data_IF_341773570553
#
_entry.id   IF_341773570553
#
_cell.length_a   1.000
_cell.length_b   1.000
_cell.length_c   1.000
_cell.angle_alpha   90.00
_cell.angle_beta   90.00
_cell.angle_gamma   90.00
#
_symmetry.space_group_name_H-M   'P 1'
#
loop_
_entity.id
_entity.type
_entity.pdbx_description
1 polymer ?
#
# COMPACT_ATOMS: atom_id res chain seq x y z
N UNK A 1 6.02 -11.46 -7.42
CA UNK A 1 6.41 -10.28 -6.84
C UNK A 1 7.75 -9.99 -7.31
N UNK A 2 8.03 -8.71 -7.74
CA UNK A 2 9.28 -8.29 -7.96
C UNK A 2 10.20 -8.12 -6.41
N UNK A 3 11.49 -8.92 -6.32
CA UNK A 3 11.66 -8.61 -5.23
C UNK A 3 12.62 -7.85 -5.20
N UNK A 4 12.26 -7.02 -3.53
CA UNK A 4 13.64 -5.49 -3.87
C UNK A 4 14.47 -6.04 -2.81
N UNK A 5 15.67 -5.43 -2.86
CA UNK A 5 16.68 -5.26 -1.74
C UNK A 5 15.99 -4.81 -0.36
N UNK A 6 16.52 -5.19 0.69
CA UNK A 6 16.40 -4.35 1.89
C UNK A 6 16.40 -2.86 2.03
N UNK A 7 17.41 -2.46 1.29
CA UNK A 7 17.31 -0.87 1.41
C UNK A 7 16.25 -0.63 0.56
N UNK A 8 15.89 -1.07 -0.55
CA UNK A 8 14.81 -0.01 -1.22
C UNK A 8 13.48 -0.33 -0.82
N UNK A 9 13.18 -1.34 0.29
CA UNK A 9 11.73 -2.16 1.04
C UNK A 9 11.75 -0.84 1.55
N UNK A 10 12.69 -0.64 2.71
CA UNK A 10 13.30 0.77 3.39
C UNK A 10 12.51 2.01 3.12
N UNK A 11 13.50 2.48 1.97
CA UNK A 11 13.07 3.90 0.94
C UNK A 11 11.71 3.87 1.03
N UNK A 12 10.93 2.33 0.27
CA UNK A 12 9.57 2.67 -0.11
C UNK A 12 8.78 2.97 1.20
N UNK A 13 9.27 2.31 2.64
CA UNK A 13 8.15 2.62 3.55
C UNK A 13 8.32 4.08 3.93
N UNK A 14 9.33 4.52 3.82
CA UNK A 14 9.93 6.44 4.21
C UNK A 14 8.94 6.72 3.56
N UNK A 15 8.85 6.50 2.19
CA UNK A 15 7.84 7.48 1.08
C UNK A 15 6.48 6.79 1.30
N UNK A 16 5.78 5.88 2.03
CA UNK A 16 4.50 5.87 1.99
C UNK A 16 4.47 6.44 3.21
N UNK A 17 4.97 6.88 4.18
CA UNK A 17 4.86 8.11 5.24
C UNK A 17 5.23 9.32 4.85
N UNK A 18 5.30 9.36 4.10
CA UNK A 18 5.30 11.09 3.06
C UNK A 18 6.55 11.87 3.19
N UNK A 19 7.60 10.83 2.78
CA UNK A 19 9.08 10.93 2.12
C UNK A 19 9.20 11.72 0.95
N UNK A 20 9.17 12.79 0.47
CA UNK A 20 8.75 12.98 -0.86
C UNK A 20 10.48 12.90 -1.27
N UNK A 21 11.41 13.51 -0.98
CA UNK A 21 12.56 13.01 -1.38
C UNK A 21 13.18 11.79 -1.91
N UNK A 22 12.77 10.79 -0.77
CA UNK A 22 12.58 9.78 -1.08
C UNK A 22 12.01 8.89 -2.36
N UNK A 23 10.81 9.41 -2.32
CA UNK A 23 9.77 9.09 -3.61
C UNK A 23 10.34 9.36 -4.56
N UNK A 24 11.14 10.88 -4.98
CA UNK A 24 11.71 11.53 -6.20
C UNK A 24 13.16 9.95 -6.27
N UNK A 25 13.51 10.05 -5.50
CA UNK A 25 15.04 9.19 -5.79
C UNK A 25 14.31 7.65 -6.22
N UNK A 26 13.37 7.09 -5.44
CA UNK A 26 12.99 6.08 -6.32
C UNK A 26 12.44 5.77 -7.60
N UNK A 27 11.79 7.25 -8.07
CA UNK A 27 11.71 7.49 -9.33
C UNK A 27 12.66 7.36 -10.23
N UNK A 28 13.95 8.28 -9.90
CA UNK A 28 15.04 8.24 -10.58
C UNK A 28 15.70 7.36 -10.48
N UNK A 29 15.63 6.24 -9.89
CA UNK A 29 16.61 5.04 -9.18
C UNK A 29 16.27 3.64 -9.84
N UNK A 30 14.45 3.89 -10.94
CA UNK A 30 13.90 2.77 -11.34
C UNK A 30 13.42 1.73 -10.61
N UNK A 31 12.84 2.74 -9.62
CA UNK A 31 11.94 1.86 -8.76
C UNK A 31 10.47 3.15 -8.91
N UNK A 32 10.18 3.58 -9.91
CA UNK A 32 8.87 4.31 -10.53
C UNK A 32 7.90 3.31 -9.87
N UNK A 33 7.52 2.17 -9.96
CA UNK A 33 6.10 1.14 -9.66
C UNK A 33 6.36 1.81 -8.09
N UNK A 34 7.37 2.03 -7.56
CA UNK A 34 7.42 1.85 -5.90
C UNK A 34 6.68 3.38 -5.48
N UNK A 35 7.32 4.27 -6.18
CA UNK A 35 6.82 5.87 -6.37
C UNK A 35 5.14 5.80 -6.69
N UNK A 36 5.19 5.07 -7.53
CA UNK A 36 3.61 5.33 -8.50
C UNK A 36 2.41 5.03 -7.54
N UNK A 37 3.43 3.66 -6.48
CA UNK A 37 2.37 3.04 -5.52
C UNK A 37 2.25 4.04 -4.38
N UNK A 38 2.96 4.68 -4.01
CA UNK A 38 2.66 6.15 -2.68
C UNK A 38 1.57 6.90 -3.25
N UNK A 39 1.40 7.57 -4.61
CA UNK A 39 0.81 8.54 -5.19
C UNK A 39 -0.53 7.74 -5.24
N UNK A 40 -0.95 6.46 -5.62
CA UNK A 40 -2.06 5.92 -6.08
C UNK A 40 -2.59 5.50 -4.59
N UNK A 41 -1.98 5.36 -3.70
CA UNK A 41 -2.03 4.89 -2.54
C UNK A 41 -2.69 6.01 -1.49
N UNK A 42 -2.53 7.65 -2.29
CA UNK A 42 -3.10 8.33 -1.91
C UNK A 42 -4.30 9.26 -3.15
N UNK A 43 -4.36 8.13 -3.05
CA UNK A 43 -5.97 8.39 -4.01
C UNK A 43 -5.95 9.15 -5.32
N UNK A 44 -4.64 9.07 -5.95
CA UNK A 44 -4.44 9.97 -7.35
C UNK A 44 -4.24 9.19 -8.66
N UNK A 45 -5.02 9.22 -9.43
CA UNK A 45 -5.82 8.19 -10.17
C UNK A 45 -5.24 8.28 -11.39
N UNK A 46 -4.31 9.13 -11.32
CA UNK A 46 -2.81 9.15 -12.93
C UNK A 46 -1.97 7.78 -12.09
N UNK A 47 -1.66 7.80 -11.11
CA UNK A 47 -1.20 6.65 -10.40
C UNK A 47 -1.55 5.50 -10.61
N UNK A 48 -3.09 5.35 -10.22
CA UNK A 48 -3.66 4.04 -10.42
C UNK A 48 -3.28 3.66 -12.08
N UNK A 49 -3.91 4.59 -12.61
CA UNK A 49 -3.94 4.16 -13.85
C UNK A 49 -2.27 3.62 -14.26
N UNK A 50 -1.25 4.33 -14.10
CA UNK A 50 -0.21 4.55 -14.64
C UNK A 50 0.72 2.78 -14.14
N UNK A 51 -0.18 2.41 -12.90
CA UNK A 51 0.20 0.98 -12.31
C UNK A 51 -0.56 0.06 -13.31
N UNK A 52 -1.46 0.20 -13.68
CA UNK A 52 -1.83 -0.72 -14.68
C UNK A 52 -2.03 -0.83 -16.02
N UNK A 53 -1.57 0.28 -16.87
CA UNK A 53 -0.85 0.30 -18.15
C UNK A 53 0.56 -0.12 -18.01
N UNK A 54 1.35 -0.20 -16.55
CA UNK A 54 2.86 -0.63 -16.72
C UNK A 54 2.58 -2.17 -16.16
N UNK A 55 1.17 -2.83 -16.07
CA UNK A 55 1.48 -3.96 -15.87
C UNK A 55 1.52 -4.82 -14.34
N UNK A 56 1.81 -3.22 -13.41
CA UNK A 56 2.11 -3.89 -11.96
C UNK A 56 0.61 -4.21 -11.17
N UNK A 57 -0.40 -4.69 -11.49
CA UNK A 57 -1.53 -5.27 -11.47
C UNK A 57 -1.55 -5.89 -10.22
N UNK A 58 -0.85 -6.50 -9.39
CA UNK A 58 -0.19 -6.75 -8.26
C UNK A 58 -0.05 -5.46 -7.26
N UNK A 59 0.46 -4.41 -7.37
CA UNK A 59 0.36 -3.24 -6.89
C UNK A 59 -0.48 -2.95 -7.05
N UNK A 60 -1.41 -2.51 -7.55
CA UNK A 60 -2.94 -2.11 -7.53
C UNK A 60 -3.58 -2.86 -6.90
N UNK A 61 -3.63 -4.06 -6.81
CA UNK A 61 -4.75 -5.15 -6.01
C UNK A 61 -4.19 -4.77 -4.30
N UNK A 62 -3.27 -4.81 -4.22
CA UNK A 62 -2.76 -4.10 -3.01
C UNK A 62 -3.34 -3.30 -2.33
N UNK A 63 -3.70 -2.19 -3.15
CA UNK A 63 -4.49 -0.98 -2.82
C UNK A 63 -5.55 -1.52 -2.60
N UNK A 64 -6.38 -1.75 -3.48
CA UNK A 64 -7.44 -2.35 -3.79
C UNK A 64 -8.00 -2.41 -2.23
N UNK A 65 -7.07 -3.80 -2.13
CA UNK A 65 -7.48 -4.94 -0.81
C UNK A 65 -7.31 -4.02 0.47
N UNK A 66 -6.38 -3.21 0.53
CA UNK A 66 -6.05 -2.09 1.75
C UNK A 66 -7.32 -1.14 2.05
N UNK A 67 -7.91 -0.84 0.84
CA UNK A 67 -9.23 0.04 0.68
C UNK A 67 -10.39 -0.91 1.15
N UNK A 68 -10.49 -2.03 1.65
CA UNK A 68 -11.65 -3.08 1.55
C UNK A 68 -12.07 -3.70 0.61
N UNK A 69 -11.61 -3.98 -0.64
CA UNK A 69 -11.93 -4.82 -1.57
C UNK A 69 -10.85 -6.30 -1.32
N UNK A 70 -12.52 -7.27 -0.57
CA UNK A 70 -11.91 -8.70 -0.25
C UNK A 70 -11.74 -9.08 -2.24
N UNK A 71 -12.24 -8.74 -3.07
CA UNK A 71 -12.07 -9.26 -4.16
C UNK A 71 -10.73 -9.38 -4.79
N UNK A 72 -10.05 -8.18 -4.52
CA UNK A 72 -8.95 -7.83 -4.84
C UNK A 72 -7.94 -9.02 -3.83
N UNK A 73 -8.16 -8.96 -2.58
CA UNK A 73 -7.20 -9.87 -1.65
C UNK A 73 -7.34 -11.56 -2.24
N UNK A 74 -8.69 -11.66 -2.89
CA UNK A 74 -8.95 -12.63 -3.04
C UNK A 74 -7.98 -13.17 -3.94
N UNK A 75 -8.02 -12.30 -5.47
CA UNK A 75 -7.50 -12.25 -6.68
C UNK A 75 -5.34 -12.76 -6.25
N UNK A 76 -4.59 -11.62 -5.46
CA UNK A 76 -3.81 -11.69 -4.88
C UNK A 76 -3.93 -13.36 -4.82
N UNK A 77 -4.37 -13.87 -3.41
CA UNK A 77 -4.17 -15.29 -3.05
C UNK A 77 -3.96 -15.94 -4.36
N UNK A 78 -5.29 -16.35 -5.36
CA UNK A 78 -5.40 -17.11 -6.43
C UNK A 78 -4.10 -16.64 -7.35
N UNK A 79 -3.13 -15.79 -7.42
CA UNK A 79 -2.25 -15.36 -8.49
C UNK A 79 -1.00 -15.60 -7.59
N UNK A 80 -0.54 -16.31 -6.20
CA UNK A 80 0.97 -16.77 -5.21
C UNK A 80 1.07 -15.05 -4.69
N UNK A 81 0.16 -14.34 -4.19
CA UNK A 81 0.63 -13.38 -3.81
C UNK A 81 0.35 -13.30 -2.38
N UNK A 82 0.05 -14.12 -1.33
CA UNK A 82 -0.84 -14.64 -0.41
C UNK A 82 -0.31 -13.27 0.67
N UNK A 83 1.29 -13.23 0.63
CA UNK A 83 2.06 -12.08 1.67
C UNK A 83 1.54 -10.92 1.12
N UNK A 84 1.15 -10.36 -0.09
CA UNK A 84 0.41 -9.10 -0.21
C UNK A 84 -1.10 -9.03 0.06
N UNK A 85 -1.64 -10.60 -0.12
CA UNK A 85 -3.00 -10.48 0.80
C UNK A 85 -3.16 -9.72 2.44
N UNK A 86 -1.80 -10.81 3.19
CA UNK A 86 -1.92 -10.15 4.51
C UNK A 86 -1.51 -9.08 4.32
N UNK A 87 -0.71 -8.49 3.36
CA UNK A 87 -0.77 -6.97 3.76
C UNK A 87 -1.69 -6.11 3.29
N UNK A 88 -2.60 -6.39 2.27
CA UNK A 88 -3.58 -5.58 2.63
C UNK A 88 -4.64 -5.27 3.12
N UNK A 89 -4.77 -6.89 3.89
CA UNK A 89 -5.54 -7.01 5.17
C UNK A 89 -5.00 -5.92 6.14
N UNK A 90 -4.07 -6.34 6.58
CA UNK A 90 -3.05 -6.02 7.71
C UNK A 90 -3.84 -3.97 7.59
N UNK A 91 -3.46 -3.39 6.19
CA UNK A 91 -3.27 -2.50 6.20
C UNK A 91 -5.09 -1.54 6.13
N UNK A 92 -5.94 -2.89 6.07
CA UNK A 92 -7.28 -3.02 6.49
C UNK A 92 -7.65 -3.24 7.92
N UNK A 93 -7.33 -2.62 8.53
CA UNK A 93 -7.18 -2.61 10.51
C UNK A 93 -7.14 -4.23 10.58
N UNK A 94 -6.71 -4.81 10.02
CA UNK A 94 -6.90 -6.57 10.25
C UNK A 94 -5.55 -6.50 10.86
N UNK A 95 -5.66 -6.80 12.46
CA UNK A 95 -4.05 -7.28 13.01
C UNK A 95 -4.32 -8.74 13.52
N UNK A 96 -4.68 -9.61 12.81
CA UNK A 96 -4.29 -10.70 13.00
C UNK A 96 -3.90 -11.09 11.60
N UNK A 97 -4.12 -10.57 10.67
CA UNK A 97 -3.13 -10.60 9.33
C UNK A 97 -1.99 -9.96 9.64
N UNK A 98 -1.60 -8.64 10.12
CA UNK A 98 -0.35 -8.16 10.72
C UNK A 98 0.20 -9.04 11.21
N UNK A 99 -0.51 -9.86 12.44
CA UNK A 99 0.37 -11.32 13.49
C UNK A 99 0.78 -12.52 12.44
N UNK A 100 0.50 -12.57 11.32
CA UNK A 100 0.59 -13.31 10.53
C UNK A 100 1.95 -13.28 9.65
N UNK A 101 1.98 -11.99 9.44
CA UNK A 101 3.20 -11.51 8.63
C UNK A 101 4.14 -11.54 10.05
N UNK A 102 4.23 -11.52 11.05
CA UNK A 102 4.83 -11.51 11.46
C UNK A 102 5.68 -12.69 12.21
N UNK A 103 4.94 -13.73 12.18
CA UNK A 103 4.65 -15.21 12.52
C UNK A 103 5.51 -15.78 11.28
N UNK A 104 5.43 -15.25 10.08
CA UNK A 104 6.02 -15.90 9.44
C UNK A 104 7.06 -15.09 8.81
N UNK A 105 8.08 -14.29 9.49
CA UNK A 105 9.55 -14.07 9.07
C UNK A 105 9.08 -12.61 8.42
N UNK A 106 8.13 -12.00 8.10
CA UNK A 106 8.29 -10.94 7.09
C UNK A 106 7.77 -9.40 7.73
N UNK A 107 8.57 -9.37 8.61
CA UNK A 107 8.97 -8.02 9.65
C UNK A 107 8.70 -6.70 8.46
N UNK A 108 9.62 -6.74 7.52
CA UNK A 108 9.31 -5.73 7.10
C UNK A 108 8.30 -5.08 5.95
N UNK A 109 7.48 -6.24 5.46
CA UNK A 109 6.18 -6.09 4.92
C UNK A 109 5.04 -6.17 5.94
N UNK A 110 5.50 -6.68 7.32
CA UNK A 110 4.30 -5.93 8.11
C UNK A 110 4.32 -4.26 8.46
N UNK A 111 5.62 -4.34 8.57
CA UNK A 111 5.46 -2.68 8.70
C UNK A 111 5.21 -1.56 7.29
N UNK A 112 5.54 -1.84 6.39
CA UNK A 112 4.91 -1.63 5.00
C UNK A 112 3.19 -1.54 5.27
N UNK A 113 2.54 -2.94 5.59
CA UNK A 113 0.97 -2.51 5.81
C UNK A 113 0.57 -1.66 7.35
N UNK A 114 1.72 -1.39 7.97
CA UNK A 114 0.68 -0.71 9.00
C UNK A 114 1.30 0.79 8.66
N UNK A 115 2.23 0.97 7.96
CA UNK A 115 2.60 2.59 7.18
C UNK A 115 0.98 2.71 6.17
N UNK A 116 0.78 1.76 5.71
CA UNK A 116 -0.28 2.04 4.63
C UNK A 116 -1.72 2.26 5.42
N UNK A 117 -2.16 1.57 6.45
CA UNK A 117 -3.30 1.71 7.25
C UNK A 117 -2.93 2.85 8.15
N UNK A 118 -1.61 3.30 8.55
CA UNK A 118 -1.84 4.66 8.81
C UNK A 118 -2.11 5.95 7.61
N UNK A 119 -1.67 5.76 6.82
CA UNK A 119 -2.28 6.85 5.63
C UNK A 119 -3.96 7.02 5.51
N UNK A 120 -4.17 5.32 5.12
CA UNK A 120 -5.24 5.30 4.66
C UNK A 120 -6.34 5.83 6.09
N UNK A 121 -6.00 5.48 7.07
CA UNK A 121 -6.83 6.12 8.13
C UNK A 121 -6.60 7.32 8.75
N UNK A 122 -5.74 8.29 7.91
CA UNK A 122 -5.48 9.52 7.71
C UNK A 122 -6.52 10.25 7.02
N UNK A 123 -6.16 9.50 5.62
CA UNK A 123 -7.56 9.87 4.69
C UNK A 123 -8.99 9.66 4.75
N UNK A 124 -9.20 8.59 5.99
CA UNK A 124 -10.51 8.19 6.09
C UNK A 124 -10.83 9.35 7.44
N UNK A 125 -10.02 9.66 8.28
CA UNK A 125 -10.21 10.51 9.07
C UNK A 125 -10.79 12.23 9.12
N UNK A 126 -10.04 12.76 7.67
CA UNK A 126 -10.18 13.93 7.30
C UNK A 126 -11.74 13.71 6.18
N UNK A 127 -12.01 12.66 5.62
CA UNK A 127 -13.34 12.33 4.37
C UNK A 127 -14.20 13.19 6.01
N UNK A 128 -14.50 11.70 6.74
CA UNK A 128 -14.99 11.92 7.92
C UNK A 128 -15.30 12.96 8.69
N UNK A 129 -14.45 13.98 9.08
CA UNK A 129 -14.51 15.27 9.59
C UNK A 129 -14.85 15.96 8.77
N UNK A 130 -14.69 16.27 7.39
CA UNK A 130 -15.62 17.44 6.50
C UNK A 130 -17.10 16.92 6.54
N UNK A 131 -17.40 15.68 6.20
CA UNK A 131 -19.05 15.57 6.60
C UNK A 131 -19.45 15.83 7.79
N UNK A 132 -18.89 15.95 8.65
CA UNK A 132 -19.43 16.26 10.37
C UNK A 132 -19.53 18.10 10.12
N UNK A 133 -18.41 18.14 9.42
CA UNK A 133 -18.29 20.46 9.57
C UNK A 133 -19.85 20.78 8.59
N UNK A 134 -19.91 20.03 7.48
CA UNK A 134 -20.66 20.47 6.69
C UNK A 134 -22.11 20.76 6.87
N UNK A 135 -22.83 20.05 7.93
CA UNK A 135 -23.80 19.67 8.54
C UNK A 135 -24.18 20.46 9.76
N UNK A 136 -23.29 21.58 9.64
CA UNK A 136 -24.00 22.25 10.61
C UNK A 136 -24.03 23.77 10.22
#
# INVERSE_FOLDING_TARGET
MKQYPTKIIVAWAEAISGNKTIRDWLTSNGYEELAAFTYALNLQDDARKWLMDNGHRELMALISGAEGDETACIWLVKNHYEKLSLMAKGADNDDEAIRQLLVNGHREWAMIALKMRSVKNDIQDDFDNWHTYSQR
#
